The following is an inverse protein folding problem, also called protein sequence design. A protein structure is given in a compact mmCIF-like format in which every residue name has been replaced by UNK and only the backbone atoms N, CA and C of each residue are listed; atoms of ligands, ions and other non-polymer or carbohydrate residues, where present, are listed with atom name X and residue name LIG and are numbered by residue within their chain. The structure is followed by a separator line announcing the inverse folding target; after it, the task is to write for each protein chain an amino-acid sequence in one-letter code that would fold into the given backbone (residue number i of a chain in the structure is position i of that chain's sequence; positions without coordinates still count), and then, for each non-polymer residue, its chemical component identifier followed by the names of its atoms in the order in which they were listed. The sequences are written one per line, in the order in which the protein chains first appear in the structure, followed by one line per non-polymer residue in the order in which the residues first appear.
data_IF_651230753159
#
_entry.id   IF_651230753159
#
_cell.length_a   1.000
_cell.length_b   1.000
_cell.length_c   1.000
_cell.angle_alpha   90.00
_cell.angle_beta   90.00
_cell.angle_gamma   90.00
#
_symmetry.space_group_name_H-M   'P 1'
#
loop_
_entity.id
_entity.type
_entity.pdbx_description
1 polymer ?
#
# COMPACT_ATOMS: atom_id res chain seq x y z
N UNK A 1 -3.19 22.74 -23.83
CA UNK A 1 -1.89 22.80 -23.18
C UNK A 1 -2.05 21.24 -22.36
N UNK A 2 -0.68 20.90 -22.25
CA UNK A 2 -0.33 19.67 -21.97
C UNK A 2 -0.69 19.95 -20.36
N UNK A 3 -0.86 19.09 -19.68
CA UNK A 3 -1.58 18.81 -18.34
C UNK A 3 0.28 18.59 -17.43
N UNK A 4 0.50 19.63 -16.76
CA UNK A 4 1.84 19.55 -15.74
C UNK A 4 2.05 18.93 -14.45
N UNK A 5 2.52 17.69 -14.22
CA UNK A 5 2.29 16.91 -13.44
C UNK A 5 3.77 17.59 -12.32
N UNK A 6 3.43 17.57 -11.25
CA UNK A 6 4.47 18.31 -9.97
C UNK A 6 4.50 17.25 -9.28
N UNK A 7 5.83 15.98 -9.14
CA UNK A 7 6.41 15.26 -8.56
C UNK A 7 7.01 15.34 -7.57
N UNK A 8 6.60 15.36 -6.36
CA UNK A 8 7.64 15.69 -5.31
C UNK A 8 8.17 14.42 -4.50
N UNK A 9 9.15 14.10 -4.35
CA UNK A 9 10.25 12.77 -4.26
C UNK A 9 10.19 12.13 -5.66
N UNK A 10 10.46 12.99 -6.95
CA UNK A 10 10.58 11.84 -7.95
C UNK A 10 12.00 11.28 -8.37
N UNK A 11 12.68 10.85 -7.27
CA UNK A 11 14.09 10.26 -7.50
C UNK A 11 14.01 9.22 -6.46
N UNK A 12 12.68 9.28 -5.59
CA UNK A 12 12.27 8.04 -4.87
C UNK A 12 12.01 6.84 -6.06
N UNK A 13 11.83 5.49 -5.54
CA UNK A 13 11.92 4.49 -6.92
C UNK A 13 10.37 4.51 -7.03
N UNK A 14 9.07 4.44 -6.49
CA UNK A 14 7.84 4.97 -6.87
C UNK A 14 7.89 6.00 -7.52
N UNK A 15 8.30 7.57 -7.22
CA UNK A 15 9.19 8.62 -8.06
C UNK A 15 8.99 7.94 -9.29
N UNK A 16 10.37 7.50 -9.35
CA UNK A 16 10.86 7.11 -10.83
C UNK A 16 9.87 6.25 -11.37
N UNK A 17 9.44 5.33 -10.97
CA UNK A 17 8.12 4.80 -11.26
C UNK A 17 7.10 5.73 -12.19
N UNK A 18 6.57 6.27 -11.33
CA UNK A 18 5.55 7.40 -11.55
C UNK A 18 5.99 8.37 -12.74
N UNK A 19 7.02 8.56 -12.34
CA UNK A 19 7.74 9.53 -13.68
C UNK A 19 7.93 9.63 -15.59
N UNK A 20 8.36 7.80 -15.41
CA UNK A 20 8.09 7.14 -16.73
C UNK A 20 6.60 6.74 -16.53
N UNK A 21 5.71 6.87 -16.02
CA UNK A 21 4.43 6.34 -16.26
C UNK A 21 3.64 7.40 -16.82
N UNK A 22 3.90 8.29 -16.15
CA UNK A 22 3.03 10.31 -16.76
C UNK A 22 4.32 10.54 -18.25
N UNK A 23 4.83 10.48 -17.98
CA UNK A 23 5.53 10.89 -19.37
C UNK A 23 5.71 9.82 -20.15
N UNK A 24 5.31 8.42 -20.47
CA UNK A 24 4.49 7.48 -21.16
C UNK A 24 3.34 8.04 -21.21
N UNK A 25 2.69 8.35 -20.69
CA UNK A 25 1.21 9.33 -21.10
C UNK A 25 0.99 10.40 -21.92
N UNK A 26 2.73 11.07 -22.52
CA UNK A 26 2.40 12.44 -22.86
C UNK A 26 2.64 13.66 -21.94
N UNK A 27 2.61 13.44 -21.03
CA UNK A 27 2.25 13.95 -19.84
C UNK A 27 4.00 15.17 -19.46
N UNK A 28 4.44 16.41 -19.26
CA UNK A 28 4.89 17.17 -18.37
C UNK A 28 5.22 17.07 -17.34
N UNK A 29 6.64 16.35 -17.08
CA UNK A 29 6.55 15.96 -15.25
C UNK A 29 7.81 16.88 -14.82
N UNK A 30 7.04 17.86 -13.59
CA UNK A 30 8.20 18.35 -13.34
C UNK A 30 8.99 17.72 -12.05
N UNK A 31 9.98 17.41 -11.55
CA UNK A 31 10.35 16.92 -10.71
C UNK A 31 11.17 17.64 -9.56
N UNK A 32 10.34 17.48 -8.25
CA UNK A 32 11.15 17.91 -7.41
C UNK A 32 11.81 16.97 -6.01
N UNK A 33 12.94 16.81 -6.14
CA UNK A 33 13.28 15.87 -4.62
C UNK A 33 14.72 16.56 -3.77
N UNK A 34 15.23 16.33 -2.68
CA UNK A 34 16.07 17.13 -2.18
C UNK A 34 17.64 17.39 -2.75
N UNK A 35 17.78 16.65 -3.72
CA UNK A 35 19.04 17.12 -4.85
C UNK A 35 18.53 17.65 -5.67
N UNK A 36 17.59 17.99 -6.05
CA UNK A 36 17.03 18.81 -7.40
C UNK A 36 17.20 20.12 -7.61
N UNK A 37 17.58 20.62 -8.62
CA UNK A 37 17.76 22.39 -8.55
C UNK A 37 16.77 22.92 -9.03
N UNK A 38 15.33 22.70 -8.74
CA UNK A 38 14.07 23.12 -8.78
C UNK A 38 13.62 23.08 -7.34
N UNK A 39 13.40 23.63 -6.62
CA UNK A 39 12.44 23.82 -4.83
C UNK A 39 11.10 22.69 -5.37
N UNK A 40 10.82 22.20 -4.30
CA UNK A 40 9.32 22.01 -4.18
C UNK A 40 7.99 22.59 -4.20
N UNK A 41 8.21 24.03 -3.50
CA UNK A 41 7.80 25.40 -3.80
C UNK A 41 7.65 25.84 -5.62
N UNK A 42 8.96 25.92 -6.51
CA UNK A 42 8.34 26.61 -7.44
C UNK A 42 7.87 24.82 -8.30
N UNK A 43 7.94 23.77 -8.22
CA UNK A 43 7.19 22.96 -8.88
C UNK A 43 5.83 22.79 -8.55
N UNK A 44 5.27 22.72 -7.44
CA UNK A 44 3.96 22.68 -7.26
C UNK A 44 3.28 24.37 -7.76
N UNK A 45 3.98 25.24 -7.42
CA UNK A 45 3.34 26.38 -8.51
C UNK A 45 2.87 26.60 -9.68
N UNK A 46 3.78 25.46 -10.30
CA UNK A 46 3.36 25.26 -12.50
C UNK A 46 2.97 24.00 -12.14
N UNK A 47 2.74 23.05 -11.20
CA UNK A 47 1.89 21.85 -12.02
C UNK A 47 0.45 22.21 -11.69
N UNK A 48 -0.20 21.57 -12.88
CA UNK A 48 -1.69 21.38 -12.87
C UNK A 48 -2.31 20.27 -11.70
N UNK A 49 -1.45 18.97 -11.09
CA UNK A 49 -1.92 18.13 -10.73
C UNK A 49 -0.35 17.96 -10.04
N UNK A 50 -0.40 17.69 -8.87
CA UNK A 50 0.80 17.98 -7.41
C UNK A 50 0.78 16.43 -7.03
N UNK A 51 1.77 15.20 -7.10
CA UNK A 51 1.71 14.04 -7.29
C UNK A 51 3.24 13.96 -5.77
N UNK A 52 2.48 13.46 -4.85
CA UNK A 52 3.40 13.19 -3.14
C UNK A 52 4.21 11.80 -3.26
N UNK A 53 5.21 11.82 -3.56
CA UNK A 53 5.70 10.44 -3.46
C UNK A 53 7.07 10.02 -2.64
N UNK A 54 6.75 10.73 -1.96
CA UNK A 54 7.61 11.08 -0.52
C UNK A 54 7.16 10.08 0.83
N UNK A 55 8.85 9.38 1.69
CA UNK A 55 8.68 8.77 2.54
C UNK A 55 7.12 9.20 3.38
N UNK A 56 6.53 8.30 3.82
CA UNK A 56 5.56 8.07 4.48
C UNK A 56 5.28 9.06 6.04
N UNK A 57 6.12 8.75 6.75
CA UNK A 57 6.92 9.55 8.47
C UNK A 57 6.29 10.99 7.90
N UNK A 58 7.35 11.50 6.00
CA UNK A 58 7.07 12.94 6.03
C UNK A 58 6.09 13.74 5.75
N UNK A 59 5.13 13.05 5.00
CA UNK A 59 3.82 13.28 4.06
C UNK A 59 2.93 14.60 4.75
N UNK A 60 2.93 14.04 5.67
CA UNK A 60 2.12 15.22 6.75
C UNK A 60 2.24 16.79 6.80
N UNK A 61 4.15 16.46 7.26
CA UNK A 61 4.70 17.70 7.04
C UNK A 61 4.90 18.20 5.66
N UNK A 62 4.78 18.07 4.70
CA UNK A 62 5.36 18.10 3.47
C UNK A 62 3.77 18.80 2.68
N UNK A 63 2.83 17.99 2.90
CA UNK A 63 1.22 18.46 2.89
C UNK A 63 1.05 19.72 3.14
N UNK A 64 1.38 20.33 4.45
CA UNK A 64 1.29 21.42 5.26
C UNK A 64 2.06 22.23 4.72
N UNK A 65 3.53 22.42 4.75
CA UNK A 65 4.32 23.05 3.56
C UNK A 65 3.80 23.15 2.15
N UNK A 66 3.56 22.47 1.44
CA UNK A 66 3.59 22.85 0.19
C UNK A 66 2.14 23.12 -0.59
N UNK A 67 1.22 23.03 0.37
CA UNK A 67 -0.35 22.78 0.19
C UNK A 67 -0.52 24.92 -0.28
N UNK A 68 0.28 25.63 0.87
CA UNK A 68 -0.08 27.30 0.50
C UNK A 68 0.68 27.59 -0.65
N UNK A 69 1.29 26.65 -1.49
CA UNK A 69 2.23 26.98 -2.80
C UNK A 69 1.08 26.51 -4.03
N UNK A 70 0.33 25.12 -3.37
CA UNK A 70 -0.04 25.40 -4.89
C UNK A 70 -1.23 26.00 -4.94
N UNK A 71 -1.58 25.95 -6.70
CA UNK A 71 -2.56 27.07 -7.15
C UNK A 71 -4.18 26.23 -6.60
N UNK A 72 -4.97 27.10 -6.36
CA UNK A 72 -6.56 26.28 -5.92
C UNK A 72 -7.17 25.71 -7.01
N UNK A 73 -6.67 25.79 -8.46
CA UNK A 73 -7.39 24.85 -9.49
C UNK A 73 -6.91 23.67 -9.81
N UNK A 74 -5.46 23.79 -9.32
CA UNK A 74 -4.44 21.90 -9.42
C UNK A 74 -5.53 21.32 -8.48
N UNK A 75 -5.07 19.81 -8.35
CA UNK A 75 -4.93 18.85 -7.40
C UNK A 75 -3.25 18.57 -6.81
N UNK A 76 -4.30 18.18 -5.74
CA UNK A 76 -3.17 17.28 -4.78
C UNK A 76 -3.54 15.98 -4.53
N UNK A 77 -2.55 14.92 -4.91
CA UNK A 77 -2.98 13.61 -5.11
C UNK A 77 -1.43 12.79 -4.02
N UNK A 78 -1.62 12.22 -3.27
CA UNK A 78 -0.54 11.50 -2.49
C UNK A 78 -0.61 9.69 -3.05
N UNK A 79 0.32 8.93 -2.86
CA UNK A 79 0.83 7.77 -3.59
C UNK A 79 1.00 7.28 -2.11
N UNK A 80 0.75 7.25 -0.94
CA UNK A 80 1.10 6.65 0.14
C UNK A 80 0.04 5.14 0.49
N UNK A 81 0.59 4.04 1.62
CA UNK A 81 -0.40 3.02 1.65
C UNK A 81 -1.00 3.16 2.84
N UNK A 82 -1.22 4.50 3.32
CA UNK A 82 -2.58 4.72 3.86
C UNK A 82 -3.12 5.92 3.26
N UNK A 83 -4.56 5.91 3.86
CA UNK A 83 -5.19 6.94 3.52
C UNK A 83 -5.63 8.12 4.40
N UNK A 84 -6.14 7.70 5.30
CA UNK A 84 -7.07 8.54 6.37
C UNK A 84 -6.11 9.78 7.13
N UNK A 85 -4.80 9.49 7.30
CA UNK A 85 -4.36 10.18 7.53
C UNK A 85 -3.75 11.50 6.66
N UNK A 86 -2.85 10.61 5.93
CA UNK A 86 -2.80 11.59 4.20
C UNK A 86 -3.65 12.73 3.76
N UNK A 87 -5.09 12.00 3.46
CA UNK A 87 -6.30 12.84 2.76
C UNK A 87 -7.04 13.92 4.19
N UNK A 88 -6.58 13.59 5.80
CA UNK A 88 -7.67 14.38 6.14
C UNK A 88 -5.84 15.57 6.28
N UNK A 89 -5.26 15.39 6.13
CA UNK A 89 -4.14 16.48 5.78
C UNK A 89 -4.67 17.67 4.93
N UNK A 90 -4.56 16.71 3.55
CA UNK A 90 -4.65 16.95 2.24
C UNK A 90 -5.83 18.10 2.38
N UNK A 91 -7.35 17.81 2.90
CA UNK A 91 -8.08 18.54 2.89
C UNK A 91 -8.53 19.27 3.68
N UNK A 92 -7.41 19.42 5.03
CA UNK A 92 -7.50 20.35 6.10
C UNK A 92 -6.24 21.36 5.29
N UNK A 93 -5.77 21.59 4.54
CA UNK A 93 -4.77 22.65 4.47
C UNK A 93 -4.78 22.93 2.67
N UNK A 94 -5.40 21.88 2.05
CA UNK A 94 -5.30 22.42 0.64
C UNK A 94 -6.97 22.78 0.00
N UNK A 95 -7.18 23.80 -0.30
CA UNK A 95 -8.76 24.01 -0.66
C UNK A 95 -8.63 23.77 -1.88
N UNK A 96 -7.97 23.24 -3.09
CA UNK A 96 -8.33 22.77 -4.63
C UNK A 96 -8.94 20.75 -4.26
N UNK A 97 -9.22 20.47 -5.62
CA UNK A 97 -9.34 19.24 -5.70
C UNK A 97 -8.18 18.01 -4.79
N UNK A 98 -8.70 16.75 -4.34
CA UNK A 98 -7.81 16.45 -3.40
C UNK A 98 -8.15 14.93 -3.78
N UNK A 99 -7.29 13.93 -3.94
CA UNK A 99 -7.15 12.52 -4.76
C UNK A 99 -6.71 11.38 -3.49
N UNK A 100 -6.76 10.96 -2.79
CA UNK A 100 -5.68 9.66 -2.24
C UNK A 100 -5.68 8.77 -3.34
N UNK A 101 -4.48 8.12 -3.00
CA UNK A 101 -4.24 6.94 -4.25
C UNK A 101 -3.38 6.53 -3.92
N UNK A 102 -3.53 4.86 -4.10
CA UNK A 102 -2.50 3.42 -3.57
C UNK A 102 -2.59 3.05 -4.35
N UNK A 103 -1.25 2.88 -5.24
CA UNK A 103 -0.94 1.73 -6.12
C UNK A 103 -0.47 0.04 -5.50
N UNK A 104 -1.21 -0.77 -5.57
CA UNK A 104 -0.84 -2.05 -4.85
C UNK A 104 0.02 -2.87 -5.80
N UNK A 105 1.25 -2.13 -5.68
CA UNK A 105 2.42 -2.61 -6.34
C UNK A 105 4.02 -1.94 -5.80
N UNK A 106 4.71 -2.75 -5.62
CA UNK A 106 5.86 -1.83 -5.64
C UNK A 106 6.80 -1.48 -6.92
N UNK A 107 8.07 -1.04 -6.92
CA UNK A 107 8.87 -0.03 -8.14
C UNK A 107 9.26 -1.32 -8.87
N UNK A 108 9.39 -2.37 -8.78
CA UNK A 108 9.53 -3.41 -9.61
C UNK A 108 8.83 -4.17 -10.97
N UNK A 109 7.39 -3.73 -10.59
CA UNK A 109 6.37 -3.81 -11.73
C UNK A 109 6.94 -3.08 -13.08
N UNK A 110 6.81 -4.02 -13.94
CA UNK A 110 7.32 -3.04 -15.52
C UNK A 110 6.08 -2.30 -15.80
N UNK A 111 4.87 -3.07 -15.59
CA UNK A 111 4.16 -1.81 -16.84
C UNK A 111 2.76 -1.73 -15.58
N UNK A 112 1.80 -0.93 -15.64
CA UNK A 112 0.55 -0.31 -14.87
C UNK A 112 -0.57 -2.19 -15.42
N UNK A 113 -0.22 -2.31 -16.19
CA UNK A 113 -1.73 -3.20 -16.97
C UNK A 113 -1.89 -4.50 -16.11
N UNK A 114 -2.81 -4.34 -15.62
CA UNK A 114 -3.44 -5.88 -14.88
C UNK A 114 -3.09 -5.37 -13.10
N UNK A 115 -1.87 -4.69 -12.66
CA UNK A 115 -2.01 -3.77 -11.86
C UNK A 115 -3.47 -3.24 -11.02
N UNK A 116 -3.55 -3.39 -9.41
CA UNK A 116 -4.67 -2.17 -8.84
C UNK A 116 -4.07 -1.43 -8.35
N UNK A 117 -4.82 -0.08 -8.53
CA UNK A 117 -5.00 1.15 -7.85
C UNK A 117 -5.93 1.23 -6.95
N UNK A 118 -6.22 1.73 -6.01
CA UNK A 118 -7.08 2.10 -5.31
C UNK A 118 -6.94 3.51 -5.42
N UNK A 119 -7.97 4.52 -5.31
CA UNK A 119 -8.11 5.93 -5.65
C UNK A 119 -9.35 6.11 -4.59
N UNK A 120 -9.27 7.13 -3.16
CA UNK A 120 -10.19 7.51 -2.55
C UNK A 120 -10.43 9.54 -2.73
N UNK A 121 -11.95 9.34 -3.63
CA UNK A 121 -12.32 10.73 -3.73
C UNK A 121 -12.24 11.45 -2.45
N UNK A 122 -11.01 12.83 -2.28
CA UNK A 122 -11.66 13.69 -1.20
C UNK A 122 -12.15 14.69 -1.82
N UNK A 123 -11.77 15.58 -2.64
CA UNK A 123 -12.55 17.04 -2.85
C UNK A 123 -12.50 17.13 -4.31
N UNK A 124 -13.65 17.46 -5.17
CA UNK A 124 -13.44 17.65 -6.68
C UNK A 124 -14.02 16.63 -7.46
N UNK A 125 -14.00 16.72 -8.66
CA UNK A 125 -14.33 15.20 -9.66
C UNK A 125 -13.60 15.69 -10.69
N UNK A 126 -13.15 16.52 -11.51
CA UNK A 126 -12.45 16.53 -12.43
C UNK A 126 -11.41 15.90 -12.39
N UNK A 127 -10.72 16.51 -11.45
CA UNK A 127 -9.51 15.74 -11.35
C UNK A 127 -9.52 14.38 -10.86
N UNK A 128 -10.09 14.17 -10.00
CA UNK A 128 -10.18 12.48 -9.72
C UNK A 128 -10.96 11.85 -10.83
N UNK A 129 -11.82 11.84 -11.95
CA UNK A 129 -11.85 11.37 -13.43
C UNK A 129 -11.15 11.10 -14.50
N UNK A 130 -10.31 12.59 -14.69
CA UNK A 130 -9.10 12.28 -15.27
C UNK A 130 -8.14 11.29 -14.86
N UNK A 131 -8.17 11.57 -13.73
CA UNK A 131 -6.80 10.26 -13.53
C UNK A 131 -7.30 9.01 -13.40
N UNK A 132 -8.54 8.23 -12.75
CA UNK A 132 -9.32 7.04 -13.05
C UNK A 132 -9.27 6.67 -15.06
N UNK A 133 -9.43 7.73 -15.21
CA UNK A 133 -9.75 7.23 -17.05
C UNK A 133 -7.87 7.44 -17.49
N UNK A 134 -7.11 7.63 -16.95
CA UNK A 134 -5.61 7.97 -17.67
C UNK A 134 -4.86 6.15 -17.06
N UNK A 135 -5.52 6.03 -16.09
CA UNK A 135 -5.15 4.89 -15.36
C UNK A 135 -5.78 3.76 -15.74
N UNK A 136 -7.22 3.58 -16.06
CA UNK A 136 -8.27 2.60 -16.46
C UNK A 136 -7.62 2.01 -18.21
N UNK A 137 -7.48 3.42 -19.07
CA UNK A 137 -6.74 3.46 -20.08
C UNK A 137 -5.32 2.80 -20.38
N UNK A 138 -4.25 3.08 -19.61
CA UNK A 138 -3.48 2.42 -19.25
C UNK A 138 -3.14 1.28 -19.12
N UNK A 139 -4.52 0.43 -18.64
CA UNK A 139 -4.78 -1.24 -18.57
C UNK A 139 -4.66 -1.15 -17.16
N UNK A 140 -4.89 -0.01 -15.91
CA UNK A 140 -5.31 -0.43 -14.79
C UNK A 140 -6.28 -0.68 -14.10
N UNK A 141 -6.03 -1.81 -12.92
CA UNK A 141 -7.37 -2.26 -12.09
C UNK A 141 -7.82 -0.84 -10.99
N UNK A 142 -8.53 -0.25 -11.67
CA UNK A 142 -8.47 1.15 -10.37
C UNK A 142 -9.92 0.45 -9.40
N UNK A 143 -9.92 0.42 -7.66
CA UNK A 143 -10.78 0.61 -7.39
C UNK A 143 -11.13 1.60 -6.71
N UNK A 144 -12.23 1.90 -6.12
CA UNK A 144 -12.85 3.65 -5.49
C UNK A 144 -13.20 2.70 -3.92
N UNK A 145 -12.91 3.83 -3.23
CA UNK A 145 -13.38 3.63 -2.09
C UNK A 145 -12.93 4.97 -0.98
N UNK A 146 -13.33 4.89 -0.04
CA UNK A 146 -13.28 5.27 1.06
C UNK A 146 -11.90 5.45 2.14
N UNK A 147 -11.40 6.41 2.26
CA UNK A 147 -10.53 6.45 3.11
C UNK A 147 -10.34 5.49 4.28
N UNK A 148 -11.11 5.40 4.92
CA UNK A 148 -11.38 4.37 6.52
C UNK A 148 -11.64 3.39 5.35
N UNK A 149 -12.60 2.68 4.78
CA UNK A 149 -12.75 1.78 4.36
C UNK A 149 -11.45 0.66 3.44
N UNK A 150 -10.24 1.78 3.05
CA UNK A 150 -8.92 1.35 2.05
C UNK A 150 -8.17 0.63 3.76
N UNK A 151 -7.89 1.72 4.54
CA UNK A 151 -7.22 1.59 5.67
C UNK A 151 -7.74 0.16 6.39
N UNK A 152 -9.02 -0.35 6.79
CA UNK A 152 -9.71 -1.30 6.89
C UNK A 152 -9.42 -2.48 6.07
N UNK A 153 -9.22 -2.09 5.09
CA UNK A 153 -9.07 -3.67 3.74
C UNK A 153 -7.32 -3.76 4.08
N UNK A 154 -6.64 -2.76 3.53
CA UNK A 154 -4.70 -2.51 4.14
C UNK A 154 -5.17 -3.14 5.50
N UNK A 155 -5.45 -3.18 6.37
CA UNK A 155 -5.60 -3.62 7.97
C UNK A 155 -5.21 -5.51 7.51
N UNK A 156 -6.21 -6.01 6.91
CA UNK A 156 -5.87 -7.64 6.59
C UNK A 156 -4.78 -7.47 5.73
N UNK A 157 -5.07 -6.94 4.33
CA UNK A 157 -3.98 -7.53 2.90
C UNK A 157 -2.66 -7.00 2.95
N UNK A 158 -2.54 -5.77 4.04
CA UNK A 158 -0.89 -5.41 4.72
C UNK A 158 -0.59 -5.30 5.76
N UNK A 159 -1.12 -5.17 6.39
CA UNK A 159 -1.11 -5.27 8.05
C UNK A 159 -0.81 -6.86 8.28
N UNK A 160 -1.97 -7.66 8.05
CA UNK A 160 -1.60 -8.96 8.82
C UNK A 160 -0.73 -10.06 8.22
N UNK A 161 -0.56 -9.63 6.86
CA UNK A 161 0.17 -9.92 6.16
C UNK A 161 1.80 -10.20 6.28
N UNK A 162 2.25 -8.77 6.35
CA UNK A 162 3.52 -8.22 6.56
C UNK A 162 4.00 -8.84 8.24
N UNK A 163 3.25 -8.60 9.04
CA UNK A 163 3.30 -8.61 10.59
C UNK A 163 3.49 -10.63 10.42
N UNK A 164 2.79 -10.93 10.21
CA UNK A 164 2.78 -12.58 9.85
C UNK A 164 3.73 -13.30 9.78
N UNK A 165 4.39 -12.80 8.08
CA UNK A 165 5.94 -13.01 7.74
C UNK A 165 7.23 -12.09 8.54
N UNK A 166 7.25 -11.10 9.14
CA UNK A 166 8.01 -10.45 10.31
C UNK A 166 7.97 -11.49 11.28
N UNK A 167 7.07 -11.81 11.92
CA UNK A 167 6.89 -12.86 13.02
C UNK A 167 7.28 -14.25 13.11
N UNK A 168 7.13 -14.82 11.64
CA UNK A 168 7.52 -16.19 11.33
C UNK A 168 9.29 -16.09 11.50
N UNK A 169 9.60 -15.38 10.57
CA UNK A 169 11.36 -14.91 10.53
C UNK A 169 11.92 -14.73 12.24
N UNK A 170 11.39 -13.78 12.66
CA UNK A 170 11.68 -13.25 13.75
C UNK A 170 11.88 -14.81 14.63
N UNK A 171 10.37 -15.70 14.89
CA UNK A 171 10.59 -16.82 15.84
C UNK A 171 11.32 -18.14 14.76
N UNK A 172 11.61 -18.15 13.51
CA UNK A 172 12.91 -18.77 13.10
C UNK A 172 14.22 -18.86 13.32
N UNK A 173 14.65 -17.14 13.31
CA UNK A 173 15.84 -16.68 14.23
C UNK A 173 15.75 -17.22 15.73
N UNK A 174 15.32 -17.11 16.24
CA UNK A 174 15.40 -17.72 17.69
C UNK A 174 15.27 -18.45 18.01
N UNK A 175 14.31 -19.23 17.39
CA UNK A 175 15.42 -21.07 17.08
C UNK A 175 16.31 -21.28 16.87
N UNK A 176 17.02 -20.54 16.13
CA UNK A 176 18.32 -20.70 15.73
C UNK A 176 18.62 -22.24 14.90
N UNK A 177 17.55 -22.16 14.03
CA UNK A 177 18.18 -23.35 13.01
C UNK A 177 19.05 -22.69 12.02
N UNK A 178 19.68 -23.57 11.30
CA UNK A 178 21.03 -22.67 10.28
C UNK A 178 20.12 -22.71 8.89
N UNK A 179 21.16 -21.80 7.75
CA UNK A 179 20.25 -21.22 6.93
C UNK A 179 19.78 -22.93 5.93
N UNK A 180 21.73 -23.55 5.93
CA UNK A 180 21.46 -24.74 5.53
C UNK A 180 20.42 -25.79 5.32
N UNK A 181 20.07 -26.48 6.81
CA UNK A 181 19.20 -27.10 7.13
C UNK A 181 17.75 -26.63 6.91
N UNK A 182 17.34 -25.04 7.02
CA UNK A 182 16.09 -24.72 6.26
C UNK A 182 16.17 -25.27 4.74
N UNK A 183 16.75 -25.15 3.91
CA UNK A 183 17.16 -25.26 2.65
C UNK A 183 16.88 -26.96 2.57
N UNK A 184 17.72 -27.62 2.83
CA UNK A 184 17.90 -29.23 2.77
C UNK A 184 16.33 -30.10 3.49
N UNK A 185 15.57 -29.43 4.49
CA UNK A 185 14.33 -30.40 5.13
C UNK A 185 12.82 -29.13 4.69
N UNK A 186 13.13 -28.16 3.91
CA UNK A 186 12.00 -27.24 3.59
C UNK A 186 10.68 -27.87 2.64
N UNK A 187 10.00 -27.68 3.36
CA UNK A 187 8.59 -28.42 2.53
C UNK A 187 8.74 -27.30 1.66
N UNK A 188 7.29 -27.60 0.39
CA UNK A 188 7.07 -26.45 -0.28
C UNK A 188 6.27 -25.28 0.12
N UNK A 189 5.59 -25.52 1.28
CA UNK A 189 5.20 -24.24 1.95
C UNK A 189 5.53 -23.59 2.45
N UNK A 190 6.53 -24.16 3.55
CA UNK A 190 7.83 -23.22 3.81
C UNK A 190 8.61 -22.62 3.34
N UNK A 191 8.98 -23.22 1.57
CA UNK A 191 9.73 -22.54 0.55
C UNK A 191 8.75 -20.97 0.17
N UNK A 192 7.35 -20.85 -0.05
CA UNK A 192 7.27 -20.07 -0.64
C UNK A 192 7.09 -19.22 0.76
N UNK A 193 6.32 -19.61 1.67
CA UNK A 193 6.44 -18.29 3.15
C UNK A 193 7.90 -18.00 3.05
N UNK A 194 9.07 -18.14 3.07
CA UNK A 194 10.14 -17.84 3.42
C UNK A 194 11.00 -16.86 2.10
N UNK A 195 10.33 -17.40 0.75
CA UNK A 195 10.32 -16.44 -0.66
C UNK A 195 9.81 -15.41 -0.25
N UNK A 196 9.00 -15.36 0.33
CA UNK A 196 7.53 -14.19 0.41
C UNK A 196 8.61 -13.32 1.58
N UNK A 197 8.76 -13.61 2.92
CA UNK A 197 9.71 -13.22 4.02
C UNK A 197 11.03 -12.44 3.36
N UNK A 198 11.82 -13.06 2.37
CA UNK A 198 12.94 -12.73 1.70
C UNK A 198 12.49 -11.34 0.79
N UNK A 199 11.52 -12.02 0.08
CA UNK A 199 10.85 -10.39 -1.03
C UNK A 199 10.68 -9.07 -0.31
N UNK A 200 10.19 -9.15 1.04
CA UNK A 200 9.69 -8.01 1.91
C UNK A 200 10.91 -7.73 2.78
N UNK A 201 12.36 -8.35 3.37
CA UNK A 201 13.14 -8.15 3.09
C UNK A 201 13.95 -7.16 2.75
N UNK A 202 14.17 -7.44 1.48
CA UNK A 202 14.49 -6.55 0.43
C UNK A 202 14.03 -5.35 0.40
N UNK A 203 13.31 -4.71 0.57
CA UNK A 203 12.58 -3.53 0.43
C UNK A 203 12.89 -2.82 2.15
N UNK A 204 12.64 -1.21 1.69
CA UNK A 204 12.77 -0.22 3.23
C UNK A 204 12.32 -0.59 4.30
N UNK A 205 13.05 -1.00 5.37
CA UNK A 205 11.89 -1.22 6.24
C UNK A 205 11.32 -0.49 7.24
N UNK A 206 11.92 0.89 6.94
CA UNK A 206 10.96 2.29 7.06
C UNK A 206 9.15 2.13 6.58
N UNK A 207 8.96 1.37 5.43
CA UNK A 207 7.92 1.32 4.91
C UNK A 207 6.94 0.68 5.81
N UNK A 208 7.37 -0.59 5.85
CA UNK A 208 6.98 -1.43 6.57
C UNK A 208 6.42 -1.32 8.39
N UNK A 209 7.45 -0.63 8.97
CA UNK A 209 7.32 -0.34 10.13
C UNK A 209 6.15 0.87 10.08
N UNK A 210 6.08 1.88 8.95
CA UNK A 210 5.14 2.96 8.92
C UNK A 210 3.71 2.40 8.26
N UNK A 211 3.60 0.82 7.99
CA UNK A 211 2.24 0.25 7.27
C UNK A 211 1.96 -0.21 8.68
N UNK A 212 2.31 -0.30 9.61
CA UNK A 212 2.16 -1.16 10.60
C UNK A 212 1.53 -0.23 12.06
N UNK A 213 2.63 0.82 11.84
CA UNK A 213 2.73 2.04 12.79
C UNK A 213 1.67 3.12 12.68
N UNK A 214 0.91 3.25 11.42
CA UNK A 214 0.07 4.02 11.00
C UNK A 214 -1.02 4.00 10.43
N UNK A 215 -1.13 2.97 9.94
CA UNK A 215 -2.84 2.58 9.81
C UNK A 215 -3.13 2.23 10.91
N UNK A 216 -4.55 2.94 11.11
CA UNK A 216 -5.01 2.89 12.71
C UNK A 216 -6.16 1.79 12.22
N UNK A 217 -6.26 1.41 11.40
CA UNK A 217 -7.29 -0.52 11.66
C UNK A 217 -6.04 -1.25 12.46
N UNK A 218 -5.02 -1.54 11.95
CA UNK A 218 -4.14 -2.54 12.44
C UNK A 218 -3.87 -2.48 13.72
N UNK A 219 -4.59 -2.12 14.50
CA UNK A 219 -4.60 -2.24 15.59
C UNK A 219 -5.98 -3.78 16.25
N UNK A 220 -6.52 -3.30 15.43
CA UNK A 220 -7.59 -4.10 15.47
C UNK A 220 -7.46 -5.49 14.91
N UNK A 221 -6.80 -5.44 13.57
CA UNK A 221 -6.69 -6.71 13.03
C UNK A 221 -5.44 -7.63 13.62
N UNK A 222 -4.56 -6.94 14.35
CA UNK A 222 -3.58 -7.90 15.07
C UNK A 222 -4.15 -8.39 16.31
N UNK A 223 -5.07 -7.62 16.90
CA UNK A 223 -5.59 -8.13 17.79
C UNK A 223 -6.15 -9.43 17.85
N UNK A 224 -7.07 -9.35 16.34
CA UNK A 224 -8.00 -10.28 15.92
C UNK A 224 -6.90 -11.73 15.75
N UNK A 225 -5.37 -11.66 15.16
CA UNK A 225 -4.21 -12.49 14.67
C UNK A 225 -4.04 -13.15 15.75
N UNK A 226 -3.64 -12.40 17.00
CA UNK A 226 -3.07 -12.56 18.77
C UNK A 226 -4.40 -13.51 19.18
N UNK A 227 -5.57 -13.27 19.35
CA UNK A 227 -6.49 -14.01 19.45
C UNK A 227 -6.65 -15.35 19.19
N UNK A 228 -6.65 -15.40 17.74
CA UNK A 228 -6.34 -16.61 16.92
C UNK A 228 -5.01 -17.56 17.14
N UNK A 229 -4.38 -17.15 17.26
CA UNK A 229 -2.80 -17.78 17.99
C UNK A 229 -3.09 -18.46 19.31
N UNK A 230 -3.64 -17.67 20.01
CA UNK A 230 -3.69 -18.04 21.73
C UNK A 230 -4.62 -19.54 21.30
N UNK A 231 -6.13 -19.24 20.92
CA UNK A 231 -6.88 -20.36 20.57
C UNK A 231 -6.15 -21.77 19.48
N UNK A 232 -4.85 -21.33 18.83
CA UNK A 232 -4.65 -22.42 18.25
C UNK A 232 -3.51 -23.58 19.21
N UNK A 233 -2.99 -23.01 20.21
CA UNK A 233 -1.89 -22.74 21.06
C UNK A 233 -2.64 -23.85 22.47
N UNK A 234 -3.98 -23.26 22.82
CA UNK A 234 -5.14 -23.80 23.72
C UNK A 234 -5.34 -25.19 23.02
N UNK A 235 -5.48 -25.45 21.94
CA UNK A 235 -5.51 -27.07 21.46
C UNK A 235 -4.38 -28.13 21.71
N UNK A 236 -3.36 -27.23 21.20
CA UNK A 236 -2.03 -27.76 20.86
C UNK A 236 -1.46 -28.19 22.62
N UNK A 237 -1.95 -27.32 23.49
CA UNK A 237 -1.29 -27.69 25.11
C UNK A 237 -1.68 -28.54 25.70
N UNK A 238 -3.03 -28.75 25.06
CA UNK A 238 -3.93 -29.49 25.43
C UNK A 238 -4.37 -31.19 25.06
N UNK A 239 -3.31 -31.05 23.94
CA UNK A 239 -2.83 -32.65 22.93
C UNK A 239 -4.44 -32.54 22.51
N UNK A 240 -5.33 -32.02 22.23
CA UNK A 240 -7.09 -31.72 21.81
C UNK A 240 -7.12 -31.78 20.31
N UNK A 241 -6.63 -32.92 19.71
CA UNK A 241 -6.53 -33.15 18.62
C UNK A 241 -7.76 -33.39 17.76
N UNK A 242 -9.01 -33.74 18.63
CA UNK A 242 -10.75 -33.54 17.63
C UNK A 242 -10.83 -31.81 17.83
N UNK A 243 -10.25 -31.37 18.46
CA UNK A 243 -10.94 -29.58 18.86
C UNK A 243 -9.91 -29.06 17.43
N UNK A 244 -8.37 -29.41 17.17
CA UNK A 244 -7.95 -28.53 16.46
C UNK A 244 -8.65 -29.05 14.78
N UNK A 245 -8.53 -29.98 14.90
CA UNK A 245 -9.49 -30.34 13.84
C UNK A 245 -10.94 -30.28 13.04
N UNK A 246 -11.34 -30.13 14.31
CA UNK A 246 -12.89 -29.19 14.30
C UNK A 246 -13.07 -27.90 13.62
N UNK A 247 -11.49 -26.90 14.37
CA UNK A 247 -11.32 -25.82 14.40
C UNK A 247 -10.67 -26.02 12.67
N UNK A 248 -9.84 -26.28 11.64
CA UNK A 248 -9.18 -26.43 10.35
C UNK A 248 -10.72 -26.60 9.52
N UNK A 249 -10.93 -27.52 10.04
CA UNK A 249 -12.33 -28.11 9.41
C UNK A 249 -13.41 -26.96 9.24
N UNK A 250 -13.97 -26.26 10.20
CA UNK A 250 -14.57 -24.59 10.13
C UNK A 250 -14.02 -23.98 9.06
N UNK A 251 -12.58 -23.23 9.07
CA UNK A 251 -12.12 -22.90 8.24
C UNK A 251 -11.60 -23.04 7.15
N UNK A 252 -11.28 -24.46 6.61
CA UNK A 252 -12.01 -25.10 5.33
C UNK A 252 -13.16 -24.71 4.54
N UNK A 253 -14.05 -25.19 5.51
CA UNK A 253 -15.39 -24.66 5.03
C UNK A 253 -15.72 -22.94 4.31
N UNK A 254 -15.25 -22.17 5.26
CA UNK A 254 -15.43 -21.08 4.69
C UNK A 254 -14.74 -20.68 3.54
N UNK A 255 -13.72 -21.11 3.75
CA UNK A 255 -12.58 -20.99 2.32
C UNK A 255 -13.13 -21.28 1.09
N UNK A 256 -14.10 -22.85 0.93
CA UNK A 256 -14.55 -23.16 0.44
C UNK A 256 -15.63 -22.65 -0.45
N UNK A 257 -16.66 -21.93 0.52
CA UNK A 257 -17.78 -21.15 0.23
C UNK A 257 -17.42 -20.29 -0.35
N UNK A 258 -16.64 -19.63 0.40
CA UNK A 258 -16.14 -18.34 -0.76
C UNK A 258 -15.95 -18.15 -1.96
N UNK A 259 -15.17 -19.61 -2.56
CA UNK A 259 -14.57 -19.65 -4.21
C UNK A 259 -15.77 -20.16 -4.57
N UNK A 260 -16.72 -20.67 -4.20
CA UNK A 260 -18.05 -21.17 -5.19
C UNK A 260 -18.97 -20.11 -5.58
N UNK A 261 -18.98 -18.63 -4.83
CA UNK A 261 -19.74 -17.84 -5.08
C UNK A 261 -18.79 -17.19 -6.17
N UNK A 262 -17.80 -16.73 -6.58
CA UNK A 262 -17.02 -16.02 -7.30
C UNK A 262 -17.22 -17.19 -9.09
N UNK A 263 -17.09 -18.76 -8.89
CA UNK A 263 -17.71 -18.87 -10.05
C UNK A 263 -18.80 -18.98 -10.51
N UNK A 264 -19.65 -18.55 -9.52
CA UNK A 264 -21.41 -18.18 -10.45
C UNK A 264 -21.18 -17.03 -11.40
N UNK A 265 -21.02 -16.13 -11.35
CA UNK A 265 -20.80 -14.63 -11.67
C UNK A 265 -19.77 -14.78 -13.04
N UNK A 266 -18.95 -15.56 -13.77
CA UNK A 266 -18.55 -15.74 -14.96
C UNK A 266 -19.22 -16.44 -15.89
#
# INVERSE_FOLDING_TARGET
MSVKIGLIGGRGQMGRWFRRFFTAQGLKVLVADVDTEQTSQEVVRLADVVVLSVPMPKVKEIIRELAPHIRPEAALIDLTSVKQGPMAEMLAHFPGEVVGTHPLFGPGVKSITGQTVVLCPGRGERWFNWLKEMLENAGAKVKVTSPTQHDRLMSVVQGLAHFSLIALEMAIRELGVSPQDLEDFATPTFSTLHHLARRLFTQDAALYACIQLQNPANRVALRALEDSVADILYFIQRQDADGLVRLITSLKEGLLAEGQGEASEK
#
